data_IF_275581225191
#
_entry.id   IF_275581225191
#
_cell.length_a   1.000
_cell.length_b   1.000
_cell.length_c   1.000
_cell.angle_alpha   90.00
_cell.angle_beta   90.00
_cell.angle_gamma   90.00
#
_symmetry.space_group_name_H-M   'P 1'
#
loop_
_entity.id
_entity.type
_entity.pdbx_description
1 polymer ?
#
# COMPACT_ATOMS: atom_id res chain seq x y z
N UNK A 1 -19.16 -13.32 -9.62
CA UNK A 1 -19.60 -12.88 -10.84
C UNK A 1 -18.93 -12.12 -11.99
N UNK A 2 -18.06 -12.71 -12.91
CA UNK A 2 -17.27 -12.44 -13.51
C UNK A 2 -17.64 -11.21 -14.46
N UNK A 3 -17.46 -10.20 -14.42
CA UNK A 3 -17.55 -8.82 -15.66
C UNK A 3 -16.91 -9.07 -16.75
N UNK A 4 -16.93 -9.42 -17.41
CA UNK A 4 -15.88 -10.01 -19.06
C UNK A 4 -14.79 -8.57 -19.23
N UNK A 5 -15.17 -7.62 -19.06
CA UNK A 5 -14.40 -6.48 -19.57
C UNK A 5 -13.60 -6.05 -18.83
N UNK A 6 -13.90 -6.62 -17.19
CA UNK A 6 -12.58 -6.23 -15.99
C UNK A 6 -11.73 -7.47 -15.94
N UNK A 7 -10.37 -6.76 -16.08
CA UNK A 7 -9.61 -7.66 -16.03
C UNK A 7 -9.59 -8.28 -14.33
N UNK A 8 -9.32 -9.47 -14.27
CA UNK A 8 -9.36 -10.23 -13.50
C UNK A 8 -8.45 -10.07 -12.38
N UNK A 9 -8.84 -10.30 -11.12
CA UNK A 9 -7.17 -9.98 -9.67
C UNK A 9 -6.19 -10.04 -9.96
N UNK A 10 -5.80 -11.70 -10.93
CA UNK A 10 -4.47 -11.97 -11.10
C UNK A 10 -3.74 -11.20 -11.87
N UNK A 11 -4.59 -10.69 -13.19
CA UNK A 11 -3.55 -10.00 -13.91
C UNK A 11 -3.39 -8.15 -13.60
N UNK A 12 -3.79 -8.38 -11.79
CA UNK A 12 -3.11 -6.75 -11.34
C UNK A 12 -1.29 -6.87 -11.29
N UNK A 13 -1.12 -5.93 -11.54
CA UNK A 13 0.72 -5.80 -11.40
C UNK A 13 1.36 -5.76 -10.56
N UNK A 14 0.79 -5.40 -9.21
CA UNK A 14 1.20 -5.49 -8.26
C UNK A 14 0.95 -6.97 -7.32
N UNK A 15 0.71 -7.58 -7.83
CA UNK A 15 -0.06 -8.98 -7.77
C UNK A 15 1.36 -10.32 -8.43
N UNK A 16 1.63 -9.62 -9.11
CA UNK A 16 2.90 -10.25 -10.14
C UNK A 16 3.90 -9.89 -9.65
N UNK A 17 4.45 -8.54 -9.02
CA UNK A 17 5.29 -8.19 -8.44
C UNK A 17 5.78 -8.85 -7.24
N UNK A 18 4.57 -9.18 -6.56
CA UNK A 18 4.85 -9.53 -4.89
C UNK A 18 5.39 -10.76 -4.50
N UNK A 19 5.82 -11.73 -6.44
CA UNK A 19 5.90 -13.22 -5.98
C UNK A 19 7.72 -13.21 -5.98
N UNK A 20 8.31 -11.92 -6.19
CA UNK A 20 10.30 -11.93 -6.62
C UNK A 20 10.34 -10.83 -5.27
N UNK A 21 9.76 -10.99 -4.42
CA UNK A 21 10.45 -10.08 -3.04
C UNK A 21 11.75 -10.90 -2.28
N UNK A 22 12.61 -10.38 -2.55
CA UNK A 22 14.02 -10.84 -1.56
C UNK A 22 13.52 -10.56 -0.11
N UNK A 23 14.24 -11.55 0.37
CA UNK A 23 14.41 -12.19 1.73
C UNK A 23 14.04 -10.76 2.68
N UNK A 24 15.64 -9.59 2.32
CA UNK A 24 15.64 -8.39 2.98
C UNK A 24 14.58 -7.90 2.61
N UNK A 25 13.55 -7.35 1.61
CA UNK A 25 12.36 -6.73 1.50
C UNK A 25 11.56 -7.17 2.13
N UNK A 26 11.31 -8.26 2.42
CA UNK A 26 10.40 -9.45 3.32
C UNK A 26 10.74 -9.10 4.70
N UNK A 27 12.09 -9.15 4.99
CA UNK A 27 12.26 -8.89 6.62
C UNK A 27 12.05 -6.76 6.74
N UNK A 28 12.32 -6.30 6.02
CA UNK A 28 12.52 -4.70 6.18
C UNK A 28 10.78 -4.36 6.25
N UNK A 29 9.73 -4.90 5.50
CA UNK A 29 8.43 -4.55 5.46
C UNK A 29 7.94 -4.94 7.07
N UNK A 30 8.45 -6.50 7.74
CA UNK A 30 8.11 -7.22 8.42
C UNK A 30 8.39 -6.20 9.85
N UNK A 31 9.32 -5.66 9.64
CA UNK A 31 9.63 -4.84 10.69
C UNK A 31 9.85 -3.33 10.96
N UNK A 32 8.82 -2.91 9.41
CA UNK A 32 8.28 -1.39 9.40
C UNK A 32 7.02 -1.31 9.86
N UNK A 33 6.28 -2.80 9.84
CA UNK A 33 4.96 -3.02 10.23
C UNK A 33 4.95 -3.21 11.58
N UNK A 34 6.28 -3.85 12.42
CA UNK A 34 6.43 -4.42 13.69
C UNK A 34 6.42 -2.74 14.66
N UNK A 35 7.46 -2.24 13.94
CA UNK A 35 8.08 -0.66 14.63
C UNK A 35 6.90 -0.12 15.12
N UNK A 36 5.83 0.67 13.91
CA UNK A 36 5.04 1.22 13.74
C UNK A 36 3.49 1.10 15.51
N UNK A 37 3.42 -0.63 15.64
CA UNK A 37 2.15 -0.98 16.94
C UNK A 37 2.89 -0.17 18.46
N UNK A 38 1.58 0.21 18.65
CA UNK A 38 1.24 0.21 20.19
C UNK A 38 2.27 -0.12 20.75
N UNK A 39 2.04 -1.85 21.05
CA UNK A 39 2.54 -2.22 21.79
C UNK A 39 4.05 -2.67 21.92
N UNK A 40 4.70 -1.86 20.49
CA UNK A 40 6.35 -1.81 20.12
C UNK A 40 6.89 -0.54 21.27
N UNK A 41 5.77 0.51 20.93
CA UNK A 41 6.61 1.43 21.96
C UNK A 41 6.27 1.18 23.44
N UNK A 42 5.28 0.50 24.05
CA UNK A 42 5.19 0.08 25.34
C UNK A 42 6.45 -0.78 25.41
N UNK A 43 6.64 -1.44 25.21
CA UNK A 43 7.72 -2.45 25.34
C UNK A 43 9.05 -1.90 25.15
N UNK A 44 9.06 -1.08 24.11
CA UNK A 44 10.62 -0.34 24.23
C UNK A 44 10.63 0.85 25.22
N UNK A 45 10.02 1.23 25.76
CA UNK A 45 9.71 2.12 26.73
C UNK A 45 9.75 1.67 27.75
N UNK A 46 9.37 -0.11 28.04
CA UNK A 46 9.79 -0.24 29.50
C UNK A 46 11.39 -0.85 29.25
N UNK A 47 11.79 -1.30 28.51
CA UNK A 47 12.83 -1.76 28.85
C UNK A 47 14.22 -0.53 28.62
N UNK A 48 13.79 0.98 28.47
CA UNK A 48 14.78 1.88 28.46
C UNK A 48 14.70 2.19 30.46
N UNK A 49 13.03 2.15 30.43
CA UNK A 49 12.80 2.34 31.94
C UNK A 49 13.69 1.27 33.24
N UNK A 50 13.67 0.11 32.54
CA UNK A 50 14.80 -1.45 33.40
C UNK A 50 15.79 -0.65 33.13
N UNK A 51 16.32 -0.44 32.07
CA UNK A 51 17.57 0.14 31.77
C UNK A 51 17.94 1.34 32.89
N UNK A 52 17.72 2.37 33.16
CA UNK A 52 17.82 3.29 34.06
C UNK A 52 17.48 2.64 35.46
N UNK A 53 16.58 1.99 35.64
CA UNK A 53 16.37 1.39 37.26
C UNK A 53 17.77 0.49 37.46
N UNK A 54 17.80 -0.22 36.95
CA UNK A 54 19.38 -1.22 36.97
C UNK A 54 20.25 -0.27 36.92
N UNK A 55 20.38 0.82 36.39
CA UNK A 55 21.65 1.87 36.86
C UNK A 55 21.81 2.80 38.21
N UNK A 56 20.42 3.19 38.17
CA UNK A 56 20.51 4.53 39.53
C UNK A 56 20.27 3.30 40.67
N UNK A 57 19.61 2.09 41.16
CA UNK A 57 19.91 1.17 41.84
C UNK A 57 20.77 0.64 42.38
N UNK A 58 22.16 0.77 41.28
CA UNK A 58 23.51 -0.02 41.40
C UNK A 58 23.81 -1.15 41.41
N UNK A 59 22.61 -2.27 40.85
CA UNK A 59 22.99 -3.86 40.67
C UNK A 59 24.14 -4.34 40.93
N UNK A 60 25.19 -3.63 39.62
CA UNK A 60 26.63 -3.78 39.16
C UNK A 60 27.58 -2.57 38.98
N UNK A 61 27.71 -1.83 39.63
CA UNK A 61 28.91 -0.51 39.80
C UNK A 61 29.05 0.26 38.64
N UNK A 62 27.93 0.92 38.69
CA UNK A 62 27.10 2.77 37.92
C UNK A 62 27.83 2.22 36.72
N UNK A 63 27.35 1.41 35.67
CA UNK A 63 28.17 1.41 34.11
C UNK A 63 27.83 2.25 33.21
N UNK A 64 26.62 3.13 33.42
CA UNK A 64 26.15 4.39 32.82
C UNK A 64 25.56 5.28 33.42
N UNK A 65 27.05 6.04 34.38
CA UNK A 65 26.20 7.38 35.55
C UNK A 65 25.33 8.38 34.93
N UNK A 66 24.79 8.83 35.26
CA UNK A 66 23.85 10.11 34.64
C UNK A 66 24.84 11.15 34.03
N UNK A 67 24.64 11.48 33.18
CA UNK A 67 24.04 11.83 32.03
C UNK A 67 23.50 10.68 31.03
N UNK A 68 23.45 8.88 31.35
CA UNK A 68 23.72 8.04 30.52
C UNK A 68 23.95 8.21 29.17
N UNK A 69 25.40 8.41 28.95
CA UNK A 69 26.12 8.74 27.67
C UNK A 69 25.94 7.48 26.85
N UNK A 70 26.19 6.23 27.24
CA UNK A 70 25.63 5.04 26.30
C UNK A 70 24.54 4.88 26.12
N UNK A 71 23.64 4.76 26.79
CA UNK A 71 21.74 4.79 26.07
C UNK A 71 21.56 5.67 25.29
N UNK A 72 22.12 7.33 25.35
CA UNK A 72 22.06 8.54 24.54
C UNK A 72 22.84 8.00 23.34
N UNK A 73 24.17 7.37 23.29
CA UNK A 73 24.79 6.93 22.16
C UNK A 73 23.96 5.89 21.19
N UNK A 74 23.24 4.69 21.81
CA UNK A 74 22.53 3.50 21.49
C UNK A 74 21.25 4.36 20.71
N UNK A 75 20.48 5.22 21.56
CA UNK A 75 19.36 5.45 21.21
C UNK A 75 19.45 6.39 19.68
N UNK A 76 21.01 7.71 19.69
CA UNK A 76 21.00 8.00 18.34
C UNK A 76 21.33 7.32 17.83
N UNK A 77 21.98 6.24 17.47
CA UNK A 77 22.38 5.36 16.45
C UNK A 77 21.68 4.68 15.89
N UNK A 78 20.11 4.24 16.93
CA UNK A 78 18.99 3.30 16.35
C UNK A 78 18.07 4.38 15.32
N UNK A 79 17.78 5.60 16.04
CA UNK A 79 17.53 6.86 15.40
C UNK A 79 17.81 6.85 14.11
N UNK A 80 19.59 7.07 13.87
CA UNK A 80 20.13 7.49 12.46
C UNK A 80 19.70 5.88 11.56
N UNK A 81 19.68 5.33 11.87
CA UNK A 81 19.49 3.68 11.27
C UNK A 81 18.18 3.59 10.84
N UNK A 82 16.81 4.09 11.49
CA UNK A 82 15.64 4.61 11.68
C UNK A 82 15.17 4.82 10.10
N UNK A 83 15.68 6.18 10.06
CA UNK A 83 15.20 6.82 8.73
C UNK A 83 15.24 6.44 7.22
N UNK A 84 16.77 5.90 7.00
CA UNK A 84 16.86 4.89 6.13
C UNK A 84 15.68 3.99 5.73
N UNK A 85 15.17 2.84 6.56
CA UNK A 85 14.64 1.80 6.68
C UNK A 85 13.74 2.55 6.08
N UNK A 86 12.96 3.39 7.25
CA UNK A 86 11.52 4.10 6.88
C UNK A 86 11.44 4.67 5.12
N UNK A 87 12.93 4.96 4.86
CA UNK A 87 12.81 5.58 3.41
C UNK A 87 12.61 4.54 2.16
N UNK A 88 13.12 3.47 2.78
CA UNK A 88 13.36 2.42 1.99
C UNK A 88 11.55 1.54 1.32
N UNK A 89 11.18 1.32 2.75
CA UNK A 89 9.83 0.92 3.14
C UNK A 89 9.33 1.62 2.45
N UNK A 90 9.21 3.48 2.31
CA UNK A 90 8.08 4.46 1.89
C UNK A 90 8.43 4.58 0.34
N UNK A 91 9.68 4.50 -0.32
CA UNK A 91 10.12 4.31 -1.24
C UNK A 91 9.46 3.26 -2.40
N UNK A 92 9.69 1.81 -1.72
CA UNK A 92 8.83 0.77 -2.10
C UNK A 92 7.14 0.98 -2.18
N UNK A 93 6.15 1.40 -1.18
CA UNK A 93 5.22 2.24 -1.03
C UNK A 93 4.78 2.20 -2.50
N UNK A 94 5.15 3.81 -2.22
CA UNK A 94 5.32 4.32 -3.63
C UNK A 94 4.94 4.56 -4.35
N UNK A 95 6.34 3.35 -5.11
CA UNK A 95 6.25 2.50 -6.35
C UNK A 95 5.34 1.47 -6.56
N UNK A 96 4.30 1.03 -5.59
CA UNK A 96 3.63 0.10 -5.46
C UNK A 96 1.74 0.92 -5.83
N UNK A 97 1.79 2.28 -5.08
CA UNK A 97 0.64 2.80 -5.27
C UNK A 97 0.96 3.55 -6.47
N UNK A 98 2.00 4.28 -7.32
CA UNK A 98 1.85 4.65 -8.09
C UNK A 98 1.66 3.58 -9.92
N UNK A 99 2.05 2.01 -8.94
CA UNK A 99 2.00 1.05 -10.41
C UNK A 99 0.23 0.82 -10.34
N UNK A 100 -0.25 0.75 -9.43
CA UNK A 100 -1.79 0.60 -8.63
C UNK A 100 -2.54 1.75 -9.76
N UNK A 101 -2.25 2.84 -9.24
CA UNK A 101 -3.54 4.28 -10.13
C UNK A 101 -3.01 4.10 -11.46
N UNK A 102 -1.76 4.04 -12.39
CA UNK A 102 -1.91 3.80 -13.55
C UNK A 102 -2.17 2.62 -14.31
N UNK A 103 -2.80 1.70 -13.58
CA UNK A 103 -3.56 0.38 -14.11
C UNK A 103 -5.33 0.73 -13.80
N UNK A 104 -5.17 1.38 -12.74
CA UNK A 104 -6.87 1.60 -12.42
C UNK A 104 -7.20 2.64 -13.57
N UNK A 105 -6.21 4.06 -13.40
CA UNK A 105 -6.22 4.68 -14.98
C UNK A 105 -6.51 3.77 -16.22
N UNK A 106 -5.79 3.22 -16.64
CA UNK A 106 -5.99 2.67 -17.74
C UNK A 106 -7.10 1.78 -18.23
N UNK A 107 -7.43 1.25 -16.90
CA UNK A 107 -8.81 0.32 -16.88
C UNK A 107 -10.13 1.33 -16.98
N UNK A 108 -10.02 2.57 -15.99
CA UNK A 108 -11.22 3.12 -15.98
C UNK A 108 -11.20 4.02 -17.57
N UNK A 109 -10.28 4.41 -18.65
CA UNK A 109 -10.06 4.34 -19.84
C UNK A 109 -10.92 4.13 -20.85
N UNK A 110 -10.38 2.44 -20.74
CA UNK A 110 -10.80 0.81 -21.30
C UNK A 110 -12.66 1.09 -21.12
N UNK A 111 -12.85 1.55 -19.44
CA UNK A 111 -14.43 1.27 -19.50
C UNK A 111 -15.43 2.61 -20.10
N UNK A 112 -14.69 3.28 -19.88
CA UNK A 112 -15.06 5.16 -20.58
C UNK A 112 -15.87 4.65 -22.24
N UNK A 113 -14.65 4.26 -22.66
CA UNK A 113 -14.30 3.65 -24.20
C UNK A 113 -15.70 2.35 -24.69
N UNK A 114 -15.88 1.68 -23.60
CA UNK A 114 -17.05 0.47 -24.23
C UNK A 114 -18.27 1.09 -23.75
N UNK A 115 -18.23 2.19 -22.56
CA UNK A 115 -19.69 2.67 -22.29
C UNK A 115 -20.15 2.85 -23.67
N UNK A 116 -19.09 4.31 -24.22
CA UNK A 116 -19.54 5.05 -25.16
C UNK A 116 -19.51 4.45 -26.29
N UNK A 117 -19.10 3.33 -26.51
CA UNK A 117 -19.66 1.98 -28.08
C UNK A 117 -21.07 1.78 -27.42
N UNK A 118 -21.73 1.49 -26.28
CA UNK A 118 -22.63 0.88 -26.01
C UNK A 118 -23.48 1.77 -26.02
N UNK A 119 -23.40 3.01 -26.14
CA UNK A 119 -24.29 3.80 -26.08
C UNK A 119 -24.53 4.85 -27.49
N UNK A 120 -23.20 3.96 -28.54
CA UNK A 120 -23.97 4.22 -29.97
C UNK A 120 -24.52 2.78 -30.12
N UNK A 121 -24.24 2.03 -30.16
CA UNK A 121 -25.24 0.83 -30.37
C UNK A 121 -26.63 0.96 -29.70
N UNK A 122 -26.68 1.47 -28.68
CA UNK A 122 -27.99 2.01 -28.66
C UNK A 122 -28.91 3.07 -29.01
N UNK A 123 -28.31 4.16 -29.53
CA UNK A 123 -28.48 4.72 -30.28
C UNK A 123 -29.09 4.27 -31.86
N UNK A 124 -28.55 3.99 -31.95
CA UNK A 124 -28.59 2.98 -33.56
C UNK A 124 -29.84 1.82 -33.79
N UNK A 125 -29.84 1.25 -32.67
CA UNK A 125 -30.75 0.19 -32.36
C UNK A 125 -32.47 1.39 -31.91
N UNK A 126 -32.49 2.50 -31.73
CA UNK A 126 -33.25 3.64 -31.34
C UNK A 126 -33.62 4.30 -32.31
N UNK A 127 -33.30 4.24 -33.33
CA UNK A 127 -33.33 4.73 -34.80
C UNK A 127 -33.89 3.70 -35.71
N UNK A 128 -32.94 2.46 -35.64
CA UNK A 128 -33.74 0.96 -36.74
C UNK A 128 -35.39 0.89 -35.57
N UNK A 129 -35.39 0.51 -34.64
CA UNK A 129 -36.45 0.56 -34.27
C UNK A 129 -37.76 1.43 -34.36
N UNK A 130 -37.65 3.25 -34.73
CA UNK A 130 -38.54 4.02 -35.05
C UNK A 130 -38.50 4.15 -36.56
N UNK A 131 -37.96 3.44 -36.96
CA UNK A 131 -38.03 3.25 -39.03
C UNK A 131 -39.17 2.02 -39.04
N UNK A 132 -38.46 1.30 -38.11
CA UNK A 132 -40.09 0.06 -38.25
C UNK A 132 -41.10 0.85 -37.83
N UNK A 133 -41.45 1.13 -36.94
CA UNK A 133 -42.48 1.79 -36.07
C UNK A 133 -42.90 2.78 -37.39
N UNK A 134 -42.38 3.37 -38.22
CA UNK A 134 -42.98 4.25 -39.13
C UNK A 134 -43.69 3.55 -40.43
N UNK A 135 -42.95 2.21 -41.11
CA UNK A 135 -43.56 1.55 -41.98
C UNK A 135 -44.69 0.90 -41.26
N UNK A 136 -44.80 0.46 -40.33
CA UNK A 136 -46.04 -0.12 -40.04
C UNK A 136 -47.61 0.58 -40.34
N UNK A 137 -47.35 2.16 -40.43
CA UNK A 137 -48.49 3.29 -40.45
C UNK A 137 -48.74 3.39 -41.59
N UNK A 138 -47.91 3.39 -42.87
CA UNK A 138 -47.95 3.80 -44.21
C UNK A 138 -48.68 2.34 -44.68
N UNK A 139 -48.83 1.44 -44.42
CA UNK A 139 -49.04 0.07 -45.20
C UNK A 139 -50.56 -0.83 -44.54
N UNK A 140 -51.00 0.83 -44.29
CA UNK A 140 -52.63 0.32 -43.26
C UNK A 140 -53.73 1.61 -44.09
#
# INVERSE_FOLDING_TARGET
>A
MNIPFLPSEEEHPIVLKKKSLSLADRAADTMTQGMGSWSFLFIFGAIVAIWIALNVYGWWSNWDPYPFILLNLALSTISAFQAPVIMMSQNRQTDRDRISAKYDYAVNRKAEREIQLIQKDLEELKEMVKAMGGKKSKNK
#
